data_IF_982407474567
#
_entry.id   IF_982407474567
#
_cell.length_a   1.000
_cell.length_b   1.000
_cell.length_c   1.000
_cell.angle_alpha   90.00
_cell.angle_beta   90.00
_cell.angle_gamma   90.00
#
_symmetry.space_group_name_H-M   'P 1'
#
loop_
_entity.id
_entity.type
_entity.pdbx_description
1 polymer ?
#
# COMPACT_ATOMS: atom_id res chain seq x y z
N UNK A 1 -16.29 7.51 39.55
CA UNK A 1 -15.63 8.39 38.49
C UNK A 1 -14.58 7.55 38.17
N UNK A 2 -14.28 7.34 36.88
CA UNK A 2 -13.33 6.39 36.33
C UNK A 2 -12.68 6.81 34.72
N UNK A 3 -11.51 7.55 35.47
CA UNK A 3 -10.59 7.91 34.53
C UNK A 3 -10.55 7.23 32.89
N UNK A 4 -10.83 8.41 32.01
CA UNK A 4 -10.08 8.08 30.96
C UNK A 4 -9.09 8.16 30.88
N UNK A 5 -7.65 7.36 29.98
CA UNK A 5 -6.81 7.77 29.45
C UNK A 5 -6.86 7.86 27.97
N UNK A 6 -5.97 8.73 27.64
CA UNK A 6 -5.95 8.63 26.25
C UNK A 6 -5.13 7.90 25.71
N UNK A 7 -5.57 6.70 24.54
CA UNK A 7 -4.74 6.20 23.87
C UNK A 7 -3.83 6.89 23.11
N UNK A 8 -2.42 7.35 23.42
CA UNK A 8 -1.56 8.10 22.34
C UNK A 8 -1.36 6.88 21.38
N UNK A 9 -1.86 6.77 20.02
CA UNK A 9 -1.28 6.55 18.71
C UNK A 9 -0.15 7.26 18.40
N UNK A 10 1.00 7.05 18.91
CA UNK A 10 2.47 6.65 18.77
C UNK A 10 2.29 7.07 16.98
N UNK A 11 2.80 8.47 16.45
CA UNK A 11 3.13 8.01 14.79
C UNK A 11 4.68 7.38 15.22
N UNK A 12 4.96 6.65 14.31
CA UNK A 12 6.73 6.36 14.18
C UNK A 12 7.12 7.03 13.20
N UNK A 13 8.00 7.99 13.94
CA UNK A 13 8.74 8.75 13.10
C UNK A 13 9.68 7.91 12.50
N UNK A 14 9.72 8.37 11.11
CA UNK A 14 10.91 7.66 9.85
C UNK A 14 12.11 8.85 10.14
N UNK A 15 12.86 8.44 11.52
CA UNK A 15 14.03 8.42 11.32
C UNK A 15 15.07 8.61 10.19
N UNK A 16 15.65 9.00 8.52
CA UNK A 16 15.92 8.59 7.97
C UNK A 16 17.65 8.39 8.49
N UNK A 17 18.24 7.08 7.76
CA UNK A 17 19.26 6.66 8.26
C UNK A 17 19.63 6.48 7.17
N UNK A 18 20.54 7.25 6.35
CA UNK A 18 21.40 6.81 5.10
C UNK A 18 22.72 6.26 6.24
N UNK A 19 22.24 4.73 5.58
CA UNK A 19 23.54 4.17 6.24
C UNK A 19 23.83 2.40 4.96
N UNK A 20 25.33 3.04 4.56
CA UNK A 20 25.50 2.11 3.36
C UNK A 20 25.55 0.45 3.98
N UNK A 21 24.64 -0.48 4.22
CA UNK A 21 24.67 -1.44 4.41
C UNK A 21 24.86 -2.68 3.26
N UNK A 22 25.43 -3.43 3.28
CA UNK A 22 26.29 -4.80 2.73
C UNK A 22 24.64 -5.59 2.70
N UNK A 23 23.89 -5.54 1.60
CA UNK A 23 22.69 -5.95 1.36
C UNK A 23 23.14 -7.53 0.98
N UNK A 24 23.34 -8.13 2.06
CA UNK A 24 23.04 -9.85 1.88
C UNK A 24 21.83 -10.40 1.93
N UNK A 25 21.36 -10.59 0.70
CA UNK A 25 19.96 -11.18 0.20
C UNK A 25 19.51 -12.28 1.74
N UNK A 26 18.12 -11.80 1.63
CA UNK A 26 17.43 -12.54 2.72
C UNK A 26 17.45 -14.03 2.00
N UNK A 27 17.94 -15.31 2.68
CA UNK A 27 17.28 -16.65 2.40
C UNK A 27 15.90 -16.91 1.70
N UNK A 28 16.11 -17.78 0.83
CA UNK A 28 14.24 -18.46 0.10
C UNK A 28 13.52 -18.40 1.38
N UNK A 29 13.50 -19.04 2.46
CA UNK A 29 12.92 -19.51 3.44
C UNK A 29 12.25 -18.22 4.09
N UNK A 30 13.27 -17.33 4.06
CA UNK A 30 12.94 -15.91 5.03
C UNK A 30 12.03 -15.38 4.37
N UNK A 31 12.22 -15.26 2.63
CA UNK A 31 11.18 -14.19 1.81
C UNK A 31 9.65 -14.95 1.44
N UNK A 32 9.89 -16.68 1.68
CA UNK A 32 8.26 -16.67 2.15
C UNK A 32 7.51 -16.13 3.07
N UNK A 33 8.17 -16.23 4.25
CA UNK A 33 7.90 -15.67 5.84
C UNK A 33 7.43 -13.86 5.46
N UNK A 34 8.18 -13.65 4.94
CA UNK A 34 8.11 -12.24 4.79
C UNK A 34 7.05 -11.84 3.96
N UNK A 35 6.74 -12.52 2.92
CA UNK A 35 5.63 -12.55 1.76
C UNK A 35 4.55 -12.62 2.80
N UNK A 36 3.61 -13.45 3.73
CA UNK A 36 2.97 -14.41 4.59
C UNK A 36 2.83 -13.06 5.23
N UNK A 37 3.80 -12.41 5.92
CA UNK A 37 4.05 -11.27 7.25
C UNK A 37 3.38 -9.81 6.49
N UNK A 38 4.05 -9.57 5.68
CA UNK A 38 3.93 -8.17 4.49
C UNK A 38 2.48 -8.43 3.87
N UNK A 39 1.84 -9.78 3.25
CA UNK A 39 0.50 -9.61 3.02
C UNK A 39 -0.28 -10.11 4.06
N UNK A 40 -0.23 -9.64 4.64
CA UNK A 40 -1.05 -9.72 6.57
C UNK A 40 -1.90 -10.71 7.08
N UNK A 41 -1.15 -12.23 6.40
CA UNK A 41 -1.48 -13.89 6.99
C UNK A 41 -1.46 -13.97 8.25
N UNK A 42 -0.15 -13.12 9.18
CA UNK A 42 0.15 -13.33 10.21
C UNK A 42 1.71 -12.07 10.68
N UNK A 43 1.51 -11.97 12.02
CA UNK A 43 3.13 -11.34 12.97
C UNK A 43 3.58 -12.43 12.68
N UNK A 44 5.00 -11.62 12.44
CA UNK A 44 6.39 -12.41 12.24
C UNK A 44 7.53 -11.40 12.17
N UNK A 45 8.36 -11.47 11.26
CA UNK A 45 9.52 -10.71 11.29
C UNK A 45 9.10 -9.40 10.87
N UNK A 46 7.96 -8.68 10.68
CA UNK A 46 7.66 -7.38 10.04
C UNK A 46 7.54 -6.62 11.32
N UNK A 47 7.42 -5.26 10.72
CA UNK A 47 6.99 -4.29 11.98
C UNK A 47 6.11 -3.08 11.02
N UNK A 48 5.62 -2.16 12.08
CA UNK A 48 4.64 -1.22 12.20
C UNK A 48 2.88 -2.25 11.23
N UNK A 49 2.85 -3.28 11.74
CA UNK A 49 1.51 -4.05 11.54
C UNK A 49 0.42 -3.69 12.01
N UNK A 50 -0.20 -3.81 10.99
CA UNK A 50 -2.21 -3.14 10.60
C UNK A 50 -2.89 -4.54 11.21
N UNK A 51 -2.95 -3.56 12.49
CA UNK A 51 -4.32 -4.48 13.26
C UNK A 51 -5.36 -4.56 12.61
N UNK A 52 -6.18 -5.91 12.38
CA UNK A 52 -7.29 -6.11 11.57
C UNK A 52 -7.20 -5.97 9.73
N UNK A 53 -6.11 -7.23 9.46
CA UNK A 53 -5.70 -7.24 8.27
C UNK A 53 -7.10 -7.84 7.28
N UNK A 54 -7.81 -9.08 7.95
CA UNK A 54 -8.97 -9.89 7.45
C UNK A 54 -10.26 -9.31 8.43
N UNK A 55 -11.42 -9.19 7.48
CA UNK A 55 -12.73 -8.91 8.48
C UNK A 55 -13.75 -9.53 7.45
N UNK A 56 -14.92 -9.67 7.72
CA UNK A 56 -16.32 -9.71 7.01
C UNK A 56 -16.72 -8.67 6.55
N UNK A 57 -17.19 -8.75 5.27
CA UNK A 57 -17.53 -7.72 4.98
C UNK A 57 -19.73 -7.66 5.03
N UNK A 58 -19.71 -6.67 5.98
CA UNK A 58 -20.96 -6.20 6.07
C UNK A 58 -22.03 -6.05 4.49
N UNK A 59 -22.63 -6.93 4.08
CA UNK A 59 -23.74 -6.54 2.79
C UNK A 59 -24.84 -5.93 3.00
N UNK A 60 -25.66 -5.45 4.18
CA UNK A 60 -26.23 -4.10 4.33
C UNK A 60 -25.78 -2.91 3.99
N UNK A 61 -24.43 -2.91 4.44
CA UNK A 61 -24.21 -1.26 4.49
C UNK A 61 -23.18 -1.02 3.21
N UNK A 62 -22.47 -2.61 2.76
CA UNK A 62 -21.79 -2.48 1.44
C UNK A 62 -20.13 -1.87 2.39
N UNK A 63 -20.09 -2.49 3.93
CA UNK A 63 -18.60 -1.54 4.15
C UNK A 63 -17.99 -2.99 4.86
N UNK A 64 -16.31 -2.47 4.67
CA UNK A 64 -15.27 -3.90 5.62
C UNK A 64 -14.77 -2.80 6.63
N UNK A 65 -14.23 -2.83 7.41
CA UNK A 65 -13.42 -2.44 8.66
C UNK A 65 -12.14 -2.80 8.70
N UNK A 66 -12.00 -4.11 7.61
CA UNK A 66 -10.40 -4.57 7.73
C UNK A 66 -9.88 -4.13 6.29
N UNK A 67 -8.93 -4.41 6.40
CA UNK A 67 -8.05 -4.13 4.95
C UNK A 67 -8.73 -4.56 3.73
N UNK A 68 -8.63 -6.34 4.08
CA UNK A 68 -9.52 -6.76 3.16
C UNK A 68 -10.87 -7.96 3.43
N UNK A 69 -11.73 -7.76 2.86
CA UNK A 69 -12.89 -8.56 3.13
C UNK A 69 -13.62 -9.44 2.03
N UNK A 70 -14.05 -10.36 1.86
CA UNK A 70 -14.58 -10.98 1.12
C UNK A 70 -15.71 -10.56 0.27
N UNK A 71 -15.98 -10.34 -0.84
CA UNK A 71 -17.05 -9.81 -1.57
C UNK A 71 -18.46 -10.27 -1.07
N UNK A 72 -18.19 -11.62 -0.88
CA UNK A 72 -19.89 -12.55 -0.87
C UNK A 72 -19.93 -12.63 0.75
N UNK A 73 -19.66 -11.82 1.37
CA UNK A 73 -19.72 -11.55 3.41
C UNK A 73 -19.09 -13.14 3.57
N UNK A 74 -18.03 -13.75 3.19
CA UNK A 74 -17.99 -15.10 4.31
C UNK A 74 -16.80 -14.64 4.77
N UNK A 75 -17.04 -15.21 6.23
CA UNK A 75 -15.72 -15.26 7.05
C UNK A 75 -14.34 -15.25 6.29
N UNK A 76 -13.31 -14.56 6.30
CA UNK A 76 -11.78 -15.19 6.53
C UNK A 76 -11.57 -16.23 6.93
N UNK A 77 -10.60 -17.01 6.14
CA UNK A 77 -9.94 -18.20 6.86
C UNK A 77 -9.13 -18.01 7.66
N UNK A 78 -9.25 -19.42 8.52
CA UNK A 78 -7.90 -18.98 9.56
C UNK A 78 -6.37 -18.46 9.44
N UNK A 79 -5.69 -19.10 8.12
CA UNK A 79 -5.19 -18.87 7.33
C UNK A 79 -5.39 -18.62 5.75
N UNK A 80 -5.86 -17.25 5.52
CA UNK A 80 -5.63 -16.66 4.43
C UNK A 80 -4.64 -16.97 3.43
N UNK A 81 -4.79 -17.08 1.79
CA UNK A 81 -3.55 -17.40 1.10
C UNK A 81 -2.92 -16.10 0.60
N UNK A 82 -2.12 -15.80 -0.01
CA UNK A 82 -1.73 -14.89 -1.25
C UNK A 82 -2.86 -14.15 -1.89
N UNK A 83 -2.42 -12.82 -1.13
CA UNK A 83 -4.13 -11.60 -1.67
C UNK A 83 -3.28 -11.07 -2.69
N UNK A 84 -3.24 -10.80 -3.65
CA UNK A 84 -2.46 -9.73 -4.82
C UNK A 84 -3.70 -9.25 -5.92
N UNK A 85 -3.59 -8.15 -6.58
CA UNK A 85 -4.05 -7.60 -7.78
C UNK A 85 -4.27 -8.92 -8.35
N UNK A 86 -5.08 -9.28 -9.86
CA UNK A 86 -5.72 -10.21 -10.64
C UNK A 86 -4.56 -9.72 -11.75
N UNK A 87 -3.83 -10.40 -12.40
CA UNK A 87 -2.88 -10.81 -13.39
C UNK A 87 -4.13 -10.22 -15.13
N UNK A 88 -3.97 -9.38 -15.78
CA UNK A 88 -4.67 -9.14 -16.47
C UNK A 88 -5.92 -7.79 -16.32
N UNK A 89 -6.24 -7.73 -15.03
CA UNK A 89 -7.12 -6.67 -14.32
C UNK A 89 -6.64 -5.66 -14.51
N UNK A 90 -6.46 -4.40 -15.39
CA UNK A 90 -5.66 -3.00 -15.32
C UNK A 90 -5.91 -2.21 -14.38
N UNK A 91 -5.00 -1.77 -13.26
CA UNK A 91 -5.48 -0.61 -12.44
C UNK A 91 -5.64 0.43 -12.76
N UNK A 92 -6.87 1.35 -12.64
CA UNK A 92 -6.78 2.94 -13.53
C UNK A 92 -5.57 3.65 -12.44
N UNK A 93 -5.27 4.20 -12.89
CA UNK A 93 -4.27 5.10 -12.32
C UNK A 93 -4.33 6.70 -13.30
N UNK A 94 -4.50 7.47 -12.12
CA UNK A 94 -4.55 8.81 -12.35
C UNK A 94 -2.89 9.90 -11.72
N UNK A 95 -2.69 11.06 -12.44
CA UNK A 95 -2.07 11.86 -11.51
C UNK A 95 -2.85 13.63 -11.13
N UNK A 96 -2.94 13.66 -9.64
CA UNK A 96 -3.30 15.25 -9.30
C UNK A 96 -2.34 16.05 -10.22
N UNK A 97 -3.07 17.22 -10.92
CA UNK A 97 -2.38 18.45 -11.17
C UNK A 97 -1.67 18.18 -12.56
N UNK A 98 -0.27 17.23 -11.97
CA UNK A 98 0.68 17.20 -12.86
C UNK A 98 1.24 15.63 -13.01
N UNK A 99 1.90 15.55 -13.92
CA UNK A 99 2.42 14.12 -13.97
C UNK A 99 3.95 14.41 -13.27
N UNK A 100 4.29 13.60 -12.11
CA UNK A 100 5.60 13.35 -12.12
C UNK A 100 6.42 12.14 -12.11
N UNK A 101 7.45 12.90 -12.41
CA UNK A 101 8.17 11.19 -12.89
C UNK A 101 8.91 10.35 -11.84
N UNK A 102 8.84 10.62 -10.42
CA UNK A 102 9.03 9.56 -10.10
C UNK A 102 7.97 8.55 -9.67
N UNK A 103 6.60 9.17 -9.63
CA UNK A 103 5.19 8.17 -9.84
C UNK A 103 5.43 7.55 -11.36
N UNK A 104 5.70 7.95 -12.62
CA UNK A 104 6.30 7.21 -13.44
C UNK A 104 7.43 6.08 -13.21
N UNK A 105 8.32 6.79 -12.62
CA UNK A 105 9.40 5.58 -12.41
C UNK A 105 8.94 4.57 -11.31
N UNK A 106 8.38 4.51 -10.20
CA UNK A 106 8.07 3.14 -9.45
C UNK A 106 6.48 2.79 -10.07
N UNK A 107 6.17 3.22 -10.93
CA UNK A 107 4.80 2.31 -11.94
C UNK A 107 5.84 1.47 -13.17
N UNK A 108 6.55 2.18 -13.38
CA UNK A 108 7.67 1.09 -14.67
C UNK A 108 7.92 0.15 -14.07
N UNK A 109 9.31 0.67 -12.79
CA UNK A 109 9.81 -0.66 -11.84
C UNK A 109 9.06 -1.29 -11.41
N UNK A 110 7.58 -1.26 -11.05
CA UNK A 110 6.70 -2.52 -10.30
C UNK A 110 6.46 -3.11 -11.71
N UNK A 111 6.17 -3.13 -12.73
CA UNK A 111 5.32 -4.07 -14.00
C UNK A 111 6.83 -4.19 -14.24
N UNK A 112 8.09 -3.53 -13.84
CA UNK A 112 9.58 -4.40 -14.65
C UNK A 112 9.80 -5.88 -13.25
N UNK A 113 9.40 -5.57 -12.07
CA UNK A 113 9.25 -6.52 -11.06
C UNK A 113 8.24 -7.29 -11.23
N UNK A 114 7.13 -7.36 -11.41
CA UNK A 114 6.11 -7.92 -11.78
C UNK A 114 6.08 -9.04 -12.77
N UNK A 115 6.53 -8.52 -14.14
CA UNK A 115 6.82 -9.01 -15.60
C UNK A 115 5.77 -9.11 -16.34
N UNK A 116 4.35 -7.92 -16.29
CA UNK A 116 3.41 -7.70 -16.73
C UNK A 116 2.76 -6.47 -16.35
N UNK A 117 2.00 -5.76 -17.13
CA UNK A 117 1.32 -4.62 -17.27
C UNK A 117 0.42 -4.76 -15.88
N UNK A 118 0.73 -3.83 -14.87
CA UNK A 118 -0.68 -3.53 -14.13
C UNK A 118 -1.56 -2.09 -13.99
N UNK A 119 -0.62 -1.08 -14.79
CA UNK A 119 -1.41 0.18 -14.53
C UNK A 119 -2.15 0.72 -16.04
N UNK A 120 -3.53 0.52 -15.86
CA UNK A 120 -4.15 1.10 -16.93
C UNK A 120 -3.89 2.93 -16.66
N UNK A 121 -3.13 3.78 -17.21
CA UNK A 121 -2.56 4.78 -16.67
C UNK A 121 -3.27 6.08 -17.81
N UNK A 122 -4.17 6.94 -16.92
CA UNK A 122 -5.50 7.72 -17.39
C UNK A 122 -4.78 9.21 -17.24
N UNK A 123 -4.08 9.28 -16.84
CA UNK A 123 -3.28 10.70 -17.02
C UNK A 123 -3.79 11.57 -15.69
N UNK A 124 -3.67 12.66 -16.29
CA UNK A 124 -3.53 14.34 -15.08
C UNK A 124 -5.01 14.44 -15.52
N UNK A 125 -5.22 14.40 -13.86
CA UNK A 125 -6.90 15.23 -13.41
C UNK A 125 -6.50 16.18 -12.55
N UNK A 126 -7.66 17.23 -12.41
CA UNK A 126 -7.49 18.20 -11.73
C UNK A 126 -8.95 17.65 -10.55
N UNK A 127 -8.54 17.65 -8.92
CA UNK A 127 -9.85 18.10 -8.39
C UNK A 127 -9.28 18.66 -7.46
N UNK A 128 -10.70 19.10 -6.89
CA UNK A 128 -10.58 20.30 -5.97
C UNK A 128 -10.21 19.67 -4.31
N UNK A 129 -9.14 19.43 -3.48
CA UNK A 129 -9.29 18.95 -2.42
C UNK A 129 -9.37 19.78 -0.83
N UNK A 130 -9.56 21.20 -1.50
CA UNK A 130 -9.71 21.74 -0.39
C UNK A 130 -10.78 21.53 1.19
N UNK A 131 -12.19 20.68 0.45
CA UNK A 131 -12.09 19.21 1.51
C UNK A 131 -11.93 18.09 1.41
N UNK A 132 -11.06 17.78 1.68
CA UNK A 132 -10.61 16.51 1.93
C UNK A 132 -11.64 15.29 2.21
N UNK A 133 -12.67 15.56 3.22
CA UNK A 133 -13.32 14.50 3.14
C UNK A 133 -14.71 14.51 2.31
N UNK A 134 -14.86 15.47 1.39
CA UNK A 134 -15.96 15.69 -0.20
C UNK A 134 -14.90 16.07 -0.85
N UNK A 135 -14.46 15.19 -1.63
CA UNK A 135 -14.12 15.19 -2.89
C UNK A 135 -14.77 14.96 -4.22
N UNK A 136 -14.82 15.79 -5.29
CA UNK A 136 -16.06 15.79 -6.12
C UNK A 136 -15.27 14.59 -7.71
N UNK A 137 -15.33 13.46 -7.54
CA UNK A 137 -14.86 12.22 -8.77
C UNK A 137 -15.71 12.25 -9.66
N UNK A 138 -16.77 13.42 -9.73
CA UNK A 138 -17.71 12.83 -11.02
C UNK A 138 -16.95 13.23 -12.51
N UNK A 139 -15.61 13.80 -12.56
CA UNK A 139 -15.09 14.32 -13.43
C UNK A 139 -14.07 12.91 -13.45
N UNK A 140 -13.87 12.05 -12.84
CA UNK A 140 -12.97 10.75 -13.30
C UNK A 140 -13.76 9.57 -14.05
N UNK A 141 -13.23 8.96 -15.12
CA UNK A 141 -13.54 8.38 -15.70
C UNK A 141 -14.12 7.21 -15.08
N UNK A 142 -13.79 6.53 -14.21
CA UNK A 142 -13.75 5.60 -13.55
C UNK A 142 -14.01 5.84 -11.96
N UNK A 143 -14.67 4.69 -11.20
CA UNK A 143 -15.23 4.71 -10.18
C UNK A 143 -14.08 4.46 -8.95
N UNK A 144 -13.33 3.87 -9.68
CA UNK A 144 -12.14 3.40 -8.54
C UNK A 144 -10.80 3.67 -8.96
N UNK A 145 -9.40 3.45 -8.76
CA UNK A 145 -8.15 3.44 -8.82
C UNK A 145 -6.92 4.04 -7.91
N UNK A 146 -6.09 4.46 -8.18
CA UNK A 146 -4.90 4.57 -7.64
C UNK A 146 -4.74 6.25 -8.20
N UNK A 147 -5.37 6.98 -6.97
CA UNK A 147 -4.69 8.70 -7.45
C UNK A 147 -3.36 9.27 -7.05
N UNK A 148 -2.39 8.95 -7.80
CA UNK A 148 -0.39 9.49 -6.83
C UNK A 148 -0.87 11.37 -7.11
N UNK A 149 -0.79 11.80 -5.73
CA UNK A 149 -0.66 13.18 -5.76
C UNK A 149 0.62 13.30 -4.69
N UNK A 150 0.57 14.75 -5.05
CA UNK A 150 2.25 15.17 -4.38
C UNK A 150 1.90 16.53 -3.69
N UNK A 151 2.62 16.54 -2.25
CA UNK A 151 2.39 17.82 -1.20
C UNK A 151 0.82 17.18 -0.81
N UNK A 152 0.98 15.87 -0.35
CA UNK A 152 -0.71 15.61 0.27
C UNK A 152 0.01 14.30 1.07
N UNK A 153 1.37 13.96 1.76
CA UNK A 153 1.86 13.17 2.61
C UNK A 153 1.26 13.69 3.84
N UNK A 154 0.91 13.05 4.84
CA UNK A 154 -0.08 12.79 6.53
C UNK A 154 1.34 14.01 6.89
N UNK A 155 1.04 15.19 8.19
CA UNK A 155 1.88 15.86 8.94
C UNK A 155 3.15 16.17 8.28
N UNK A 156 3.70 16.82 9.17
CA UNK A 156 5.58 17.57 8.31
C UNK A 156 6.67 16.49 8.36
N UNK A 157 6.25 15.32 8.86
CA UNK A 157 8.03 14.05 8.92
C UNK A 157 7.05 12.89 8.36
N UNK A 158 6.08 13.35 7.22
CA UNK A 158 6.07 12.06 6.51
C UNK A 158 6.49 12.71 4.73
N UNK A 159 7.14 11.75 4.14
CA UNK A 159 7.68 11.53 2.89
C UNK A 159 6.72 11.14 1.98
N UNK A 160 5.60 10.17 2.52
CA UNK A 160 4.92 8.78 1.86
C UNK A 160 3.94 8.76 2.30
N UNK A 161 2.42 8.49 1.92
CA UNK A 161 1.57 7.38 2.57
C UNK A 161 0.56 7.22 1.50
N UNK A 162 0.30 5.66 1.71
CA UNK A 162 -1.13 5.68 1.11
C UNK A 162 -2.48 5.46 2.02
N UNK A 163 -3.28 5.78 1.66
CA UNK A 163 -5.05 5.98 2.10
C UNK A 163 -6.04 6.08 1.39
N UNK A 164 -6.96 6.65 2.30
CA UNK A 164 -8.49 6.62 1.64
C UNK A 164 -8.24 8.33 0.58
N UNK A 165 -7.55 9.24 1.27
CA UNK A 165 -7.35 10.78 0.68
C UNK A 165 -6.43 11.29 0.68
N UNK A 166 -6.40 12.55 0.46
CA UNK A 166 -4.81 13.13 0.68
C UNK A 166 -5.28 13.84 2.20
N UNK A 167 -3.82 13.91 2.75
CA UNK A 167 -3.64 14.32 4.27
C UNK A 167 -4.31 13.55 5.34
N UNK A 168 -4.14 12.23 4.43
CA UNK A 168 -5.21 11.27 5.31
C UNK A 168 -4.15 10.41 6.03
N UNK A 169 -4.01 9.21 6.70
CA UNK A 169 -3.60 7.94 7.46
C UNK A 169 -4.45 6.73 7.27
N UNK A 170 -6.15 6.97 6.70
CA UNK A 170 -6.97 5.77 6.68
C UNK A 170 -6.76 5.24 5.93
N UNK A 171 -6.77 3.61 6.46
CA UNK A 171 -6.68 2.82 5.29
C UNK A 171 -7.39 2.63 4.32
N UNK A 172 -7.28 1.96 3.35
CA UNK A 172 -7.85 1.25 2.07
C UNK A 172 -8.13 0.38 2.27
N UNK A 173 -9.71 0.23 2.70
CA UNK A 173 -10.16 -1.63 2.32
C UNK A 173 -10.42 -1.70 1.40
N UNK A 174 -10.37 -3.11 0.73
CA UNK A 174 -10.68 -3.71 -0.58
C UNK A 174 -11.68 -5.19 -0.53
N UNK A 175 -12.43 -4.92 -1.39
CA UNK A 175 -12.90 -6.02 -1.77
C UNK A 175 -12.29 -7.13 -2.11
N UNK A 176 -12.31 -8.40 -1.61
CA UNK A 176 -11.54 -9.56 -2.12
C UNK A 176 -12.55 -10.64 -2.89
N UNK A 177 -12.15 -10.94 -4.10
CA UNK A 177 -12.72 -12.40 -4.64
C UNK A 177 -12.49 -13.81 -3.52
N UNK A 178 -13.35 -14.73 -3.65
CA UNK A 178 -13.32 -16.10 -3.25
C UNK A 178 -11.82 -16.87 -3.51
N UNK A 179 -10.82 -16.43 -4.65
CA UNK A 179 -9.89 -16.49 -5.28
C UNK A 179 -8.72 -15.85 -5.10
N UNK A 180 -8.60 -14.90 -3.90
CA UNK A 180 -7.95 -13.99 -3.00
C UNK A 180 -7.51 -12.43 -4.25
N UNK A 181 -8.38 -12.83 -5.06
CA UNK A 181 -8.14 -11.72 -6.21
C UNK A 181 -8.09 -10.01 -5.14
N UNK A 182 -7.51 -9.46 -5.74
CA UNK A 182 -7.84 -7.61 -4.71
C UNK A 182 -8.58 -6.98 -5.99
N UNK A 183 -10.01 -6.97 -6.06
CA UNK A 183 -11.15 -6.19 -6.41
C UNK A 183 -10.86 -4.64 -5.92
N UNK A 184 -11.81 -3.71 -6.16
CA UNK A 184 -12.08 -2.24 -6.22
C UNK A 184 -11.95 -2.18 -4.59
N UNK A 185 -11.57 -0.79 -4.19
CA UNK A 185 -12.01 -0.48 -2.84
C UNK A 185 -13.13 -0.44 -2.56
N UNK A 186 -13.75 -0.45 -1.01
CA UNK A 186 -14.89 -0.58 -0.45
C UNK A 186 -15.37 0.41 -0.51
N UNK A 187 -16.69 1.21 -1.07
CA UNK A 187 -17.17 2.51 -0.72
C UNK A 187 -17.10 3.38 -2.20
N UNK A 188 -16.84 2.75 -3.64
CA UNK A 188 -16.69 3.77 -4.37
C UNK A 188 -15.59 4.41 -3.73
N UNK A 189 -14.36 4.53 -3.39
CA UNK A 189 -13.47 5.12 -3.47
C UNK A 189 -12.08 4.82 -4.09
N UNK A 190 -11.26 5.86 -4.04
CA UNK A 190 -9.52 5.47 -4.93
C UNK A 190 -8.98 5.48 -3.28
N UNK A 191 -8.20 4.70 -4.03
CA UNK A 191 -6.80 4.78 -3.50
C UNK A 191 -5.87 6.02 -3.32
N UNK A 192 -5.36 6.98 -2.64
CA UNK A 192 -4.60 7.75 -2.73
C UNK A 192 -2.96 7.56 -2.13
N UNK A 193 -2.73 7.72 -3.22
CA UNK A 193 -0.47 7.50 -2.99
C UNK A 193 -0.42 8.90 -3.06
N UNK A 194 0.10 9.15 -2.09
CA UNK A 194 0.19 11.05 -1.16
C UNK A 194 2.17 10.52 -1.45
N UNK A 195 2.68 11.70 -2.13
CA UNK A 195 4.12 11.96 -1.67
C UNK A 195 3.93 12.87 -1.44
N UNK A 196 5.60 13.58 -0.66
CA UNK A 196 5.82 14.37 -0.32
C UNK A 196 5.04 15.23 0.84
N UNK A 197 5.27 15.92 2.24
CA UNK A 197 5.07 16.28 3.14
C UNK A 197 3.85 17.42 2.61
N UNK A 198 2.82 17.39 3.47
CA UNK A 198 1.34 18.29 2.74
C UNK A 198 1.48 19.58 3.94
N UNK A 199 2.75 19.20 4.89
CA UNK A 199 2.76 20.47 5.86
C UNK A 199 2.91 21.79 5.19
N UNK A 200 2.91 22.76 5.50
CA UNK A 200 2.70 24.07 4.99
C UNK A 200 4.20 24.35 5.81
N UNK A 201 4.26 24.09 6.80
CA UNK A 201 5.99 24.19 7.55
C UNK A 201 6.19 22.57 7.66
N UNK A 202 7.22 21.56 6.51
CA UNK A 202 7.66 20.29 6.81
C UNK A 202 9.17 20.72 7.61
N UNK A 203 8.97 19.67 8.50
CA UNK A 203 10.37 19.56 9.58
C UNK A 203 11.38 19.03 9.03
N UNK A 204 12.01 20.15 9.24
CA UNK A 204 13.90 19.87 8.12
C UNK A 204 14.88 19.00 8.89
N UNK A 205 14.18 18.32 9.51
CA UNK A 205 15.22 17.17 10.70
C UNK A 205 14.81 15.72 9.82
N UNK A 206 13.14 15.81 9.31
CA UNK A 206 13.34 14.69 8.78
C UNK A 206 12.60 14.08 7.32
N UNK A 207 12.63 13.19 6.37
CA UNK A 207 12.46 13.01 4.75
C UNK A 207 11.02 13.80 5.13
N UNK A 208 10.86 15.02 4.40
CA UNK A 208 9.64 15.77 3.62
C UNK A 208 9.66 15.64 2.25
N UNK A 209 10.64 15.16 1.53
CA UNK A 209 10.45 14.63 0.28
C UNK A 209 10.69 13.45 -0.15
N UNK A 210 9.96 12.79 -1.25
CA UNK A 210 9.70 11.43 -1.98
C UNK A 210 11.05 11.32 -2.44
N UNK A 211 11.94 10.14 -2.24
CA UNK A 211 12.79 10.08 -2.92
C UNK A 211 12.02 8.77 -4.47
N UNK A 212 12.52 8.11 -5.09
CA UNK A 212 12.58 7.24 -6.35
C UNK A 212 12.00 6.17 -5.57
N UNK A 213 12.63 5.67 -4.15
CA UNK A 213 12.77 4.58 -3.50
C UNK A 213 11.18 4.61 -2.63
N UNK A 214 10.92 5.33 -1.78
CA UNK A 214 9.70 6.16 -1.26
C UNK A 214 8.44 5.77 -1.93
N UNK A 215 8.69 6.29 -3.35
CA UNK A 215 7.72 6.48 -4.29
C UNK A 215 7.44 4.84 -4.34
N UNK A 216 7.81 3.76 -4.69
CA UNK A 216 8.02 2.74 -5.28
C UNK A 216 7.62 2.11 -3.77
N UNK A 217 8.47 2.71 -2.77
CA UNK A 217 7.65 1.56 -0.61
C UNK A 217 5.97 2.13 -1.16
N UNK A 218 5.88 3.05 -1.14
CA UNK A 218 4.26 3.60 -1.09
C UNK A 218 3.20 2.44 -2.07
N UNK A 219 3.53 2.66 -3.49
CA UNK A 219 3.17 1.73 -4.25
C UNK A 219 3.06 0.27 -4.06
N UNK A 220 4.23 -0.51 -3.25
CA UNK A 220 4.55 -1.82 -3.17
C UNK A 220 3.04 -1.73 -1.64
N UNK A 221 2.69 -0.83 -1.09
CA UNK A 221 1.32 -0.70 0.11
C UNK A 221 0.51 -0.97 -0.43
N UNK A 222 0.07 -0.08 -1.75
CA UNK A 222 -0.86 -0.39 -2.35
C UNK A 222 -1.25 -1.57 -3.24
N UNK A 223 -0.02 -2.00 -3.59
CA UNK A 223 0.39 -3.53 -4.45
C UNK A 223 0.14 -4.96 -3.53
N UNK A 224 0.16 -4.23 -2.00
CA UNK A 224 -0.34 -5.70 -1.32
C UNK A 224 0.84 -6.15 -0.53
N UNK A 225 1.96 -5.29 -0.47
CA UNK A 225 2.74 -5.41 1.06
C UNK A 225 2.80 -4.34 1.96
N UNK A 226 1.42 -4.67 3.10
CA UNK A 226 1.51 -3.91 3.49
C UNK A 226 2.24 -3.33 5.17
N UNK A 227 2.72 -4.29 5.59
CA UNK A 227 4.05 -4.55 6.93
C UNK A 227 5.32 -3.80 6.43
N UNK A 228 5.99 -3.57 7.20
CA UNK A 228 7.18 -2.92 7.10
C UNK A 228 8.67 -4.11 7.43
N UNK A 229 9.31 -4.00 6.90
CA UNK A 229 10.23 -5.28 7.01
C UNK A 229 11.72 -5.34 6.74
N UNK A 230 12.90 -5.58 6.89
CA UNK A 230 14.14 -4.99 6.65
C UNK A 230 14.41 -5.27 5.07
N UNK A 231 14.41 -3.97 4.69
CA UNK A 231 15.16 -3.32 3.05
C UNK A 231 13.01 -2.89 2.90
N UNK A 232 12.52 -2.58 3.47
CA UNK A 232 10.88 -2.15 3.30
C UNK A 232 11.00 -1.52 4.25
N UNK A 233 10.95 0.19 4.38
CA UNK A 233 10.53 0.73 5.61
C UNK A 233 11.16 0.62 6.56
N UNK A 234 11.50 -0.74 7.16
CA UNK A 234 12.76 -0.78 7.77
C UNK A 234 14.51 -0.81 7.25
N UNK A 235 15.41 0.28 7.66
CA UNK A 235 16.45 0.84 7.22
C UNK A 235 16.19 1.39 6.10
N UNK A 236 16.28 0.52 5.00
CA UNK A 236 15.91 1.00 3.24
C UNK A 236 14.05 1.26 3.28
N UNK A 237 13.84 2.55 2.42
CA UNK A 237 12.54 2.64 2.39
C UNK A 237 12.43 1.13 1.03
N UNK A 238 13.01 1.12 0.12
CA UNK A 238 12.92 -0.04 -0.82
C UNK A 238 14.28 -0.40 -1.39
N UNK A 239 14.69 -1.95 -0.84
CA UNK A 239 15.79 -2.25 -1.59
C UNK A 239 15.77 -3.84 -1.88
N UNK A 240 16.94 -4.67 -2.40
CA UNK A 240 16.68 -5.92 -2.82
C UNK A 240 15.88 -7.04 -2.67
N UNK A 241 15.57 -6.77 -0.90
CA UNK A 241 14.54 -7.64 -0.38
C UNK A 241 13.52 -7.86 -0.74
N UNK A 242 12.66 -5.94 -0.77
CA UNK A 242 11.74 -5.67 -1.13
C UNK A 242 11.70 -5.93 -2.59
N UNK A 243 12.14 -5.81 -3.52
CA UNK A 243 12.31 -6.19 -4.99
C UNK A 243 12.08 -7.61 -4.80
N UNK A 244 12.85 -8.49 -4.53
CA UNK A 244 13.10 -9.82 -4.28
C UNK A 244 11.24 -10.46 -3.71
N UNK A 245 10.62 -10.28 -2.40
CA UNK A 245 9.50 -10.16 -1.77
C UNK A 245 7.76 -9.83 -3.14
N UNK A 246 7.80 -8.68 -3.85
CA UNK A 246 6.79 -8.34 -4.89
C UNK A 246 6.62 -9.15 -5.76
N UNK A 247 8.40 -9.23 -6.05
CA UNK A 247 8.69 -10.04 -7.59
C UNK A 247 8.30 -11.62 -6.82
N UNK A 248 7.89 -12.28 -5.83
CA UNK A 248 7.54 -13.42 -5.12
C UNK A 248 5.89 -13.60 -5.36
N UNK A 249 5.31 -12.54 -4.66
CA UNK A 249 3.86 -12.41 -4.25
C UNK A 249 3.50 -12.35 -6.07
N UNK A 250 4.19 -11.58 -7.10
CA UNK A 250 3.17 -11.75 -8.45
C UNK A 250 3.50 -12.86 -9.34
N UNK A 251 4.91 -13.43 -9.03
CA UNK A 251 4.75 -14.57 -9.92
C UNK A 251 4.59 -15.59 -9.51
N UNK A 252 3.73 -15.90 -7.94
CA UNK A 252 2.71 -16.93 -7.80
C UNK A 252 0.90 -16.66 -8.12
N UNK A 253 0.06 -17.35 -8.29
CA UNK A 253 -0.93 -17.74 -8.38
C UNK A 253 -1.83 -16.54 -7.33
N UNK A 254 -2.47 -15.59 -7.22
CA UNK A 254 -3.46 -15.52 -5.87
C UNK A 254 -4.42 -16.46 -5.50
N UNK A 255 -4.46 -16.71 -3.93
CA UNK A 255 -5.12 -17.85 -3.50
C UNK A 255 -3.92 -18.78 -3.56
N UNK A 256 -2.61 -18.54 -4.04
CA UNK A 256 -2.01 -19.77 -3.53
C UNK A 256 -1.33 -20.03 -2.12
N UNK A 257 -1.73 -21.06 -1.23
CA UNK A 257 -0.65 -21.17 0.11
C UNK A 257 0.57 -20.66 0.13
N UNK A 258 0.88 -19.90 1.47
CA UNK A 258 2.20 -19.15 1.56
C UNK A 258 3.67 -20.50 1.75
N UNK A 259 3.00 -21.42 2.49
CA UNK A 259 4.02 -22.65 2.31
C UNK A 259 4.48 -23.42 1.09
N UNK A 260 3.80 -23.18 0.18
CA UNK A 260 3.96 -23.38 -1.50
C UNK A 260 4.55 -22.97 -2.37
N UNK A 261 4.44 -21.32 -1.82
CA UNK A 261 5.33 -20.54 -2.54
C UNK A 261 6.17 -20.80 -3.62
N UNK A 262 6.65 -20.22 -4.59
CA UNK A 262 7.71 -20.35 -5.49
C UNK A 262 8.52 -19.20 -5.56
N UNK A 263 10.03 -18.63 -4.87
CA UNK A 263 10.61 -18.18 -4.80
C UNK A 263 10.90 -17.92 -5.37
N UNK A 264 10.72 -16.45 -6.12
CA UNK A 264 11.58 -15.42 -7.15
C UNK A 264 12.88 -15.32 -6.74
N UNK A 265 13.69 -15.03 -8.13
CA UNK A 265 14.83 -15.01 -7.86
C UNK A 265 15.41 -13.33 -8.06
#
# INVERSE_FOLDING_TARGET
MKSLLPLIFGSAVLVGCGGSDSDSPLPDSIIAETVKCTNLAEGGLCSQNVSNAWGQMDLTWATCNSLYCFEDGSEPDENPNLTRWREGELIPVYFLNSEDPRFTYAMNKAEELVGYKLFDRKGVINLDISNIYNIDYSSVETKWGFIWSQGTALDECSSGTVSTGPMMNSIVNHSVGLDYGINQPVGDTFSWINLDSGSATPETSCTNVASNEVTLHELAHALGMSNHFDGFGDGAAFNNNAERVLRTMYSNPHGQPFDALSIAQ
#
